data_IF_545367284440
#
_entry.id   IF_545367284440
#
_cell.length_a   1.000
_cell.length_b   1.000
_cell.length_c   1.000
_cell.angle_alpha   90.00
_cell.angle_beta   90.00
_cell.angle_gamma   90.00
#
_symmetry.space_group_name_H-M   'P 1'
#
loop_
_entity.id
_entity.type
_entity.pdbx_description
1 polymer ?
#
# COMPACT_ATOMS: atom_id res chain seq x y z
N UNK A 1 -28.03 9.87 1.91
CA UNK A 1 -27.07 9.22 2.59
C UNK A 1 -26.92 9.40 3.75
N UNK A 2 -26.26 8.83 4.76
CA UNK A 2 -26.25 9.29 6.35
C UNK A 2 -25.38 10.29 6.35
N UNK A 3 -24.88 11.00 7.95
CA UNK A 3 -23.36 12.15 7.80
C UNK A 3 -22.17 10.74 7.77
N UNK A 4 -22.63 10.13 8.60
CA UNK A 4 -21.22 9.00 8.83
C UNK A 4 -20.54 8.52 6.92
N UNK A 5 -21.84 7.75 6.46
CA UNK A 5 -21.19 7.48 5.02
C UNK A 5 -20.40 8.54 4.09
N UNK A 6 -21.61 9.60 4.56
CA UNK A 6 -20.71 11.00 3.81
C UNK A 6 -19.17 11.41 4.01
N UNK A 7 -18.94 11.28 5.60
CA UNK A 7 -17.85 11.36 6.24
C UNK A 7 -16.45 10.98 5.76
N UNK A 8 -17.03 9.20 5.69
CA UNK A 8 -16.13 8.46 5.33
C UNK A 8 -15.76 8.02 3.90
N UNK A 9 -16.81 8.51 2.98
CA UNK A 9 -16.11 8.92 1.64
C UNK A 9 -15.09 10.43 1.76
N UNK A 10 -15.64 11.38 2.23
CA UNK A 10 -14.51 12.37 2.69
C UNK A 10 -13.04 11.85 3.21
N UNK A 11 -13.14 11.54 4.13
CA UNK A 11 -12.34 10.67 4.48
C UNK A 11 -11.48 9.64 3.23
N UNK A 12 -12.25 8.74 3.18
CA UNK A 12 -11.64 8.25 1.66
C UNK A 12 -10.99 9.01 0.02
N UNK A 13 -12.12 9.78 0.23
CA UNK A 13 -10.99 11.01 -1.08
C UNK A 13 -10.05 12.26 -0.56
N UNK A 14 -10.53 12.60 0.67
CA UNK A 14 -8.72 13.37 1.21
C UNK A 14 -7.53 12.11 0.97
N UNK A 15 -7.58 10.62 1.59
CA UNK A 15 -6.89 9.98 1.76
C UNK A 15 -6.20 9.71 0.10
N UNK A 16 -7.27 9.50 -0.29
CA UNK A 16 -6.54 9.53 -1.68
C UNK A 16 -5.59 10.60 -2.49
N UNK A 17 -6.35 11.83 -2.30
CA UNK A 17 -5.87 13.17 -2.58
C UNK A 17 -4.51 12.87 -2.31
N UNK A 18 -3.99 13.03 -1.20
CA UNK A 18 -2.83 12.91 -0.19
C UNK A 18 -1.84 11.53 -0.56
N UNK A 19 -2.30 10.78 -1.07
CA UNK A 19 -1.61 9.06 -1.19
C UNK A 19 -1.36 9.12 -2.47
N UNK A 20 -1.93 9.63 -3.74
CA UNK A 20 -1.52 9.65 -5.19
C UNK A 20 -0.12 10.07 -5.13
N UNK A 21 0.06 11.54 -4.85
CA UNK A 21 0.96 12.26 -5.18
C UNK A 21 2.36 11.74 -4.01
N UNK A 22 2.30 11.05 -2.90
CA UNK A 22 2.84 10.33 -2.30
C UNK A 22 3.67 9.19 -2.98
N UNK A 23 2.80 8.00 -3.45
CA UNK A 23 2.82 7.10 -4.32
C UNK A 23 3.82 7.46 -5.83
N UNK A 24 3.77 8.52 -6.58
CA UNK A 24 4.06 9.42 -7.74
C UNK A 24 5.56 9.26 -7.22
N UNK A 25 5.61 10.10 -6.43
CA UNK A 25 6.81 10.95 -5.75
C UNK A 25 7.99 9.49 -5.18
N UNK A 26 7.44 8.58 -4.94
CA UNK A 26 8.12 7.37 -4.24
C UNK A 26 8.94 6.48 -5.35
N UNK A 27 7.73 6.42 -6.78
CA UNK A 27 8.18 6.16 -8.11
C UNK A 27 8.43 6.93 -8.63
N UNK A 28 9.05 8.13 -9.00
CA UNK A 28 10.15 8.63 -9.18
C UNK A 28 11.29 9.02 -8.26
N UNK A 29 11.31 8.35 -7.33
CA UNK A 29 12.63 8.41 -6.55
C UNK A 29 13.37 7.54 -6.58
N UNK A 30 12.61 6.12 -6.95
CA UNK A 30 13.07 4.52 -7.14
C UNK A 30 13.48 4.05 -8.67
N UNK A 31 13.08 5.57 -9.95
CA UNK A 31 13.35 5.44 -11.05
C UNK A 31 15.05 6.40 -10.86
N UNK A 32 15.13 7.21 -10.37
CA UNK A 32 16.23 8.18 -10.46
C UNK A 32 17.20 8.09 -8.66
N UNK A 33 17.27 7.05 -8.52
CA UNK A 33 18.11 6.65 -7.03
C UNK A 33 19.18 6.04 -8.00
N UNK A 34 20.50 6.25 -8.16
CA UNK A 34 21.38 5.45 -8.48
C UNK A 34 21.88 4.45 -8.00
N UNK A 35 22.44 3.26 -8.42
CA UNK A 35 23.23 1.89 -7.84
C UNK A 35 24.53 2.32 -6.83
N UNK A 36 24.66 3.55 -6.82
CA UNK A 36 25.98 3.76 -5.52
C UNK A 36 24.72 4.36 -4.24
N UNK A 37 23.73 4.61 -4.65
CA UNK A 37 22.66 5.41 -3.09
C UNK A 37 21.98 3.72 -2.56
N UNK A 38 22.71 2.72 -2.44
CA UNK A 38 22.05 1.43 -1.88
C UNK A 38 21.33 1.75 -0.59
N UNK A 39 22.02 2.39 0.23
CA UNK A 39 21.38 3.02 1.62
C UNK A 39 19.88 3.52 1.62
N UNK A 40 19.53 4.85 0.22
CA UNK A 40 18.39 5.12 0.17
C UNK A 40 17.46 4.23 -0.51
N UNK A 41 18.18 3.68 -1.51
CA UNK A 41 17.20 2.64 -1.96
C UNK A 41 16.52 1.19 -0.93
N UNK A 42 17.54 0.89 -0.05
CA UNK A 42 16.78 -0.12 1.21
C UNK A 42 15.99 1.16 2.47
N UNK A 43 15.77 1.86 2.30
CA UNK A 43 15.00 2.77 3.38
C UNK A 43 13.70 3.17 2.53
N UNK A 44 13.76 3.27 1.47
CA UNK A 44 12.73 3.28 0.66
C UNK A 44 11.62 2.02 0.07
N UNK A 45 12.57 0.80 0.16
CA UNK A 45 11.81 -0.22 0.40
C UNK A 45 10.94 -0.51 1.67
N UNK A 46 11.87 -0.24 2.80
CA UNK A 46 11.09 -0.47 4.27
C UNK A 46 10.07 0.59 4.33
N UNK A 47 10.21 1.58 4.05
CA UNK A 47 9.20 2.61 4.10
C UNK A 47 7.83 2.27 3.10
N UNK A 48 8.08 1.71 2.12
CA UNK A 48 6.56 0.93 1.09
C UNK A 48 6.36 -0.05 1.51
N UNK A 49 7.42 -1.19 2.20
CA UNK A 49 6.98 -2.48 2.67
C UNK A 49 6.30 -1.83 4.02
N UNK A 50 6.15 -1.03 5.04
CA UNK A 50 5.23 -0.52 6.06
C UNK A 50 3.79 0.12 5.29
N UNK A 51 3.90 0.85 4.45
CA UNK A 51 2.91 1.00 3.57
C UNK A 51 1.97 0.02 2.96
N UNK A 52 2.43 -0.73 2.49
CA UNK A 52 1.81 -1.83 2.11
C UNK A 52 0.81 -2.79 3.74
N UNK A 53 1.72 -2.62 4.57
CA UNK A 53 1.24 -3.25 5.47
C UNK A 53 0.26 -2.67 6.39
N UNK A 54 0.46 -1.44 6.50
CA UNK A 54 -0.88 -0.65 6.52
C UNK A 54 -2.16 -0.76 5.92
N UNK A 55 -2.32 -0.20 4.55
CA UNK A 55 -3.08 -0.18 3.37
C UNK A 55 -3.90 -1.82 3.27
N UNK A 56 -3.20 -2.44 3.00
CA UNK A 56 -3.44 -4.38 3.21
C UNK A 56 -4.10 -4.69 4.89
N UNK A 57 -3.57 -4.38 5.92
CA UNK A 57 -4.17 -3.99 7.34
C UNK A 57 -5.50 -3.29 7.40
N UNK A 58 -5.77 -2.17 7.15
CA UNK A 58 -6.99 -1.17 6.94
C UNK A 58 -8.66 -1.85 5.85
N UNK A 59 -7.32 -2.19 4.68
CA UNK A 59 -8.07 -3.11 4.13
C UNK A 59 -8.88 -4.01 4.44
N UNK A 60 -7.99 -5.26 5.02
CA UNK A 60 -8.48 -6.58 5.73
C UNK A 60 -9.82 -6.17 7.21
N UNK A 61 -9.10 -5.17 7.80
CA UNK A 61 -10.26 -4.72 8.88
C UNK A 61 -11.63 -4.12 8.58
N UNK A 62 -11.54 -3.93 7.23
CA UNK A 62 -12.82 -2.92 6.75
C UNK A 62 -13.77 -4.00 6.41
N UNK A 63 -13.12 -5.38 5.74
CA UNK A 63 -13.98 -6.12 4.92
C UNK A 63 -14.21 -7.32 6.05
N UNK A 64 -13.47 -7.31 7.28
CA UNK A 64 -13.50 -8.24 8.41
C UNK A 64 -14.77 -8.14 9.41
N UNK A 65 -15.05 -6.20 9.17
CA UNK A 65 -15.95 -5.52 9.61
C UNK A 65 -17.05 -5.67 9.19
N UNK A 66 -17.81 -5.89 7.66
CA UNK A 66 -18.34 -5.80 7.00
C UNK A 66 -19.39 -7.20 6.97
N UNK A 67 -17.77 -8.32 7.10
CA UNK A 67 -18.51 -9.90 7.39
C UNK A 67 -18.71 -10.47 8.71
N UNK A 68 -18.46 -9.47 9.84
CA UNK A 68 -19.20 -9.57 10.91
C UNK A 68 -20.51 -8.97 11.06
N UNK A 69 -20.71 -7.88 10.50
CA UNK A 69 -21.92 -7.65 10.64
C UNK A 69 -22.69 -7.95 9.79
N UNK A 70 -22.65 -8.55 8.61
CA UNK A 70 -23.58 -10.19 8.12
C UNK A 70 -23.79 -10.66 9.06
N UNK A 71 -22.69 -11.53 9.54
CA UNK A 71 -22.86 -12.75 10.30
C UNK A 71 -23.68 -12.70 11.79
N UNK A 72 -23.58 -11.43 12.27
CA UNK A 72 -24.24 -11.10 13.77
C UNK A 72 -25.50 -11.75 13.63
N UNK A 73 -25.87 -12.49 14.76
CA UNK A 73 -27.35 -13.03 15.33
C UNK A 73 -27.94 -11.75 15.53
N UNK A 74 -27.56 -11.22 16.11
CA UNK A 74 -28.05 -9.51 16.26
C UNK A 74 -27.81 -8.87 14.78
N UNK A 75 -28.91 -8.83 14.24
CA UNK A 75 -29.12 -7.66 12.66
C UNK A 75 -28.59 -6.38 13.44
N UNK A 76 -27.20 -6.22 13.04
CA UNK A 76 -26.44 -5.30 14.08
C UNK A 76 -27.14 -3.35 12.91
N UNK A 77 -28.07 -3.69 11.99
CA UNK A 77 -28.74 -2.42 11.57
C UNK A 77 -28.34 -1.78 10.76
N UNK A 78 -26.74 -2.03 10.38
CA UNK A 78 -25.77 -1.44 9.36
C UNK A 78 -26.80 -0.66 8.24
N UNK A 79 -26.93 0.34 7.86
CA UNK A 79 -26.78 1.11 6.49
C UNK A 79 -26.08 0.68 5.29
N UNK A 80 -27.76 0.25 4.26
CA UNK A 80 -26.82 -0.40 3.08
C UNK A 80 -25.37 0.57 2.86
N UNK A 81 -25.52 2.22 2.76
CA UNK A 81 -24.78 2.97 2.67
C UNK A 81 -24.06 3.31 3.12
N UNK A 82 -23.45 2.61 4.34
CA UNK A 82 -22.60 2.24 5.24
C UNK A 82 -21.57 1.42 4.73
N UNK A 83 -21.70 0.50 4.73
CA UNK A 83 -21.31 -0.43 4.01
C UNK A 83 -20.67 -0.95 2.67
N UNK A 84 -21.45 0.24 1.84
CA UNK A 84 -21.08 0.80 0.52
C UNK A 84 -19.70 1.15 0.74
N UNK A 85 -19.82 2.36 1.51
CA UNK A 85 -19.22 3.07 2.19
C UNK A 85 -17.41 2.65 2.21
N UNK A 86 -17.02 1.60 3.51
CA UNK A 86 -16.82 0.98 3.86
C UNK A 86 -16.02 0.23 2.88
N UNK A 87 -16.79 -0.40 2.12
CA UNK A 87 -16.33 -1.63 0.59
C UNK A 87 -15.36 -0.77 -0.09
N UNK A 88 -15.78 0.65 -0.88
CA UNK A 88 -15.10 1.61 -1.35
C UNK A 88 -13.70 2.03 -0.82
N UNK A 89 -14.04 2.07 0.79
CA UNK A 89 -12.65 2.88 1.52
C UNK A 89 -11.88 1.45 1.28
N UNK A 90 -11.92 0.12 1.80
CA UNK A 90 -11.35 -1.02 1.48
C UNK A 90 -10.31 -1.32 -0.07
N UNK A 91 -11.36 -1.42 -1.29
CA UNK A 91 -11.11 -1.11 -2.17
C UNK A 91 -9.53 0.21 -2.91
N UNK A 92 -10.16 1.17 -2.34
CA UNK A 92 -9.36 2.03 -2.32
C UNK A 92 -7.60 1.90 -1.95
N UNK A 93 -8.24 0.79 -0.41
CA UNK A 93 -6.79 0.94 0.44
C UNK A 93 -5.94 -0.46 -0.57
N UNK A 94 -6.66 -1.27 -0.96
CA UNK A 94 -6.49 -2.73 -1.43
C UNK A 94 -5.39 -2.02 -2.71
N UNK A 95 -5.85 -1.17 -3.73
CA UNK A 95 -5.33 -0.74 -4.66
C UNK A 95 -4.00 0.25 -4.06
N UNK A 96 -4.03 1.14 -3.18
CA UNK A 96 -2.68 1.68 -2.71
C UNK A 96 -1.85 0.72 -2.44
N UNK A 97 -1.95 -0.36 -1.56
CA UNK A 97 -1.24 -2.22 -1.09
C UNK A 97 -0.24 -2.15 -1.91
N UNK A 98 -1.61 -2.16 -3.21
CA UNK A 98 -0.83 -3.18 -5.02
C UNK A 98 0.04 -1.70 -5.49
N UNK A 99 0.23 -0.99 -5.49
CA UNK A 99 0.75 0.54 -6.21
C UNK A 99 2.02 0.53 -5.46
N UNK A 100 2.26 0.42 -3.82
CA UNK A 100 3.26 0.20 -3.31
C UNK A 100 4.26 -0.48 -3.20
N UNK A 101 3.29 -2.29 -3.30
CA UNK A 101 4.09 -3.57 -3.54
C UNK A 101 4.77 -3.48 -5.32
N UNK A 102 4.00 -2.77 -6.14
CA UNK A 102 5.19 -2.65 -7.00
C UNK A 102 6.42 -2.38 -7.17
N UNK A 103 6.29 -0.49 -6.38
CA UNK A 103 7.44 0.02 -6.02
C UNK A 103 8.47 -0.66 -5.09
N UNK A 104 8.03 -1.42 -4.06
CA UNK A 104 8.66 -2.14 -3.23
C UNK A 104 9.39 -3.71 -4.18
N UNK A 105 8.62 -3.97 -4.72
CA UNK A 105 9.35 -4.93 -5.86
C UNK A 105 10.46 -4.64 -6.96
N UNK A 106 10.07 -3.35 -7.45
CA UNK A 106 11.12 -2.42 -8.15
C UNK A 106 12.08 -2.22 -7.73
N UNK A 107 12.27 -2.02 -6.54
CA UNK A 107 13.41 -1.63 -5.52
C UNK A 107 14.18 -2.25 -5.22
N UNK A 108 13.08 -3.99 -4.76
CA UNK A 108 13.80 -4.81 -3.97
C UNK A 108 14.60 -5.50 -5.48
N UNK A 109 14.43 -5.11 -7.14
CA UNK A 109 14.71 -5.78 -8.14
C UNK A 109 16.13 -5.18 -8.19
N UNK A 110 16.19 -3.80 -8.01
CA UNK A 110 17.51 -3.46 -8.08
C UNK A 110 18.44 -2.97 -6.99
N UNK A 111 17.87 -3.77 -6.08
CA UNK A 111 19.06 -4.12 -4.57
C UNK A 111 19.53 -5.13 -5.03
N UNK A 112 18.84 -6.25 -5.40
CA UNK A 112 19.06 -7.73 -5.59
C UNK A 112 19.84 -7.63 -7.29
N UNK A 113 20.34 -6.73 -8.04
CA UNK A 113 20.91 -6.83 -9.24
C UNK A 113 22.56 -5.82 -8.38
N UNK A 114 22.31 -5.16 -7.72
CA UNK A 114 23.40 -4.41 -7.12
C UNK A 114 24.15 -5.09 -6.18
N UNK A 115 23.41 -6.14 -5.21
CA UNK A 115 24.23 -6.54 -4.37
C UNK A 115 24.23 -8.34 -4.87
N UNK A 116 24.12 -8.50 -6.30
CA UNK A 116 24.82 -9.60 -7.08
C UNK A 116 26.31 -9.46 -7.49
N UNK A 117 27.22 -10.57 -6.67
CA UNK A 117 28.64 -10.46 -6.25
C UNK A 117 29.12 -10.06 -7.49
N UNK A 118 29.76 -9.13 -8.08
CA UNK A 118 31.48 -9.37 -8.63
C UNK A 118 32.05 -10.76 -8.39
N UNK A 119 31.13 -11.76 -8.86
CA UNK A 119 31.82 -12.97 -8.65
C UNK A 119 32.62 -13.58 -9.97
N UNK A 120 33.07 -12.55 -10.88
CA UNK A 120 34.10 -12.83 -11.94
C UNK A 120 35.06 -11.84 -11.26
N UNK A 121 36.14 -13.14 -11.58
CA UNK A 121 37.52 -12.44 -11.41
C UNK A 121 38.10 -12.70 -10.03
N UNK A 122 38.67 -13.58 -9.23
CA UNK A 122 39.63 -13.74 -9.03
C UNK A 122 39.68 -15.35 -9.05
N UNK A 123 41.12 -16.26 -9.70
CA UNK A 123 41.25 -17.82 -9.43
C UNK A 123 41.00 -18.35 -10.51
N UNK A 124 41.80 -18.01 -11.62
CA UNK A 124 42.70 -19.38 -11.69
C UNK A 124 43.62 -19.06 -12.98
N UNK A 125 44.74 -18.32 -12.61
CA UNK A 125 46.20 -18.57 -13.38
C UNK A 125 46.67 -19.84 -13.42
#
# INVERSE_FOLDING_TARGET
>A
MNIYSALMMSVTMIMTAVMLPRIYFSWITAQHCDEAEIDQLEQLLAEQNRWVWRHFGCATLAVAMIWMAHNSPNDLGIPASMEMTLACYATVSLFFAVLESLIAQKVAAYLALALAPVAVREEKD
#
